data_IF_543943050145
#
_entry.id   IF_543943050145
#
_cell.length_a   1.000
_cell.length_b   1.000
_cell.length_c   1.000
_cell.angle_alpha   90.00
_cell.angle_beta   90.00
_cell.angle_gamma   90.00
#
_symmetry.space_group_name_H-M   'P 1'
#
loop_
_entity.id
_entity.type
_entity.pdbx_description
1 polymer ?
#
# COMPACT_ATOMS: atom_id res chain seq x y z
N UNK A 1 22.13 -22.76 -20.73
CA UNK A 1 22.20 -23.32 -19.18
C UNK A 1 20.68 -23.32 -18.79
N UNK A 2 20.87 -25.20 -18.28
CA UNK A 2 19.38 -25.45 -17.84
C UNK A 2 18.81 -24.69 -16.50
N UNK A 3 17.40 -24.27 -17.22
CA UNK A 3 16.65 -23.08 -16.13
C UNK A 3 16.83 -24.36 -15.00
N UNK A 4 17.03 -24.18 -13.61
CA UNK A 4 16.72 -25.13 -12.46
C UNK A 4 15.59 -25.18 -11.67
N UNK A 5 14.33 -25.95 -12.63
CA UNK A 5 13.40 -25.87 -11.73
C UNK A 5 13.14 -25.82 -10.22
N UNK A 6 12.37 -24.88 -10.33
CA UNK A 6 12.35 -24.75 -8.54
C UNK A 6 11.46 -25.59 -7.82
N UNK A 7 11.33 -26.29 -6.94
CA UNK A 7 9.97 -26.48 -5.72
C UNK A 7 9.63 -25.67 -5.54
N UNK A 8 8.43 -25.95 -4.85
CA UNK A 8 7.43 -25.42 -3.47
C UNK A 8 8.48 -24.41 -2.92
N UNK A 9 9.46 -25.70 -2.22
CA UNK A 9 10.26 -24.93 -0.96
C UNK A 9 11.40 -23.90 -1.60
N UNK A 10 12.07 -23.93 -2.40
CA UNK A 10 12.79 -23.62 -3.79
C UNK A 10 12.02 -21.92 -3.82
N UNK A 11 10.71 -21.94 -4.60
CA UNK A 11 10.02 -20.38 -5.00
C UNK A 11 9.82 -19.76 -4.10
N UNK A 12 9.25 -20.30 -2.21
CA UNK A 12 8.94 -19.52 -1.29
C UNK A 12 9.80 -19.01 -1.02
N UNK A 13 11.42 -19.58 -0.76
CA UNK A 13 12.54 -19.22 -0.57
C UNK A 13 13.17 -18.23 -1.22
N UNK A 14 12.70 -18.22 -2.54
CA UNK A 14 13.51 -17.10 -3.72
C UNK A 14 12.45 -15.95 -3.48
N UNK A 15 10.99 -16.24 -3.35
CA UNK A 15 10.25 -14.96 -3.19
C UNK A 15 10.58 -14.38 -1.50
N UNK A 16 10.94 -15.00 -0.40
CA UNK A 16 11.19 -14.61 0.82
C UNK A 16 12.62 -13.53 0.31
N UNK A 17 13.57 -14.18 -0.62
CA UNK A 17 14.67 -12.86 -0.61
C UNK A 17 14.27 -11.75 -1.63
N UNK A 18 13.62 -12.20 -2.43
CA UNK A 18 12.99 -10.74 -3.80
C UNK A 18 12.25 -9.93 -3.06
N UNK A 19 11.98 -10.18 -1.65
CA UNK A 19 10.80 -8.75 -0.72
C UNK A 19 12.10 -8.02 -0.27
N UNK A 20 13.63 -8.23 -0.35
CA UNK A 20 14.29 -6.99 0.08
C UNK A 20 15.18 -6.11 -1.31
N UNK A 21 14.56 -6.38 -2.15
CA UNK A 21 14.87 -5.43 -3.15
C UNK A 21 14.01 -4.55 -3.87
N UNK A 22 14.30 -3.54 -4.18
CA UNK A 22 13.16 -2.68 -4.86
C UNK A 22 12.89 -3.34 -6.57
N UNK A 23 11.57 -3.02 -6.23
CA UNK A 23 10.80 -3.34 -7.69
C UNK A 23 9.86 -2.52 -8.51
N UNK A 24 10.41 -2.17 -9.56
CA UNK A 24 9.32 -1.46 -10.47
C UNK A 24 7.70 -2.03 -10.51
N UNK A 25 6.98 -0.62 -10.32
CA UNK A 25 5.52 -1.71 -10.18
C UNK A 25 4.58 -1.07 -11.17
N UNK A 26 4.86 0.38 -11.48
CA UNK A 26 4.32 1.05 -12.52
C UNK A 26 4.76 2.16 -12.74
N UNK A 27 4.90 2.92 -13.92
CA UNK A 27 4.83 4.23 -14.42
C UNK A 27 4.83 5.42 -13.52
N UNK A 28 5.90 6.70 -13.85
CA UNK A 28 5.04 7.31 -12.82
C UNK A 28 3.67 8.34 -13.20
N UNK A 29 3.74 8.19 -14.78
CA UNK A 29 2.43 8.96 -15.20
C UNK A 29 1.17 8.12 -15.08
N UNK A 30 1.34 6.79 -15.23
CA UNK A 30 0.13 5.73 -14.69
C UNK A 30 -0.26 5.96 -13.37
N UNK A 31 0.60 6.74 -12.17
CA UNK A 31 -0.01 7.01 -10.99
C UNK A 31 -0.58 8.72 -10.94
N UNK A 32 -2.00 8.47 -11.39
CA UNK A 32 -2.58 9.81 -11.20
C UNK A 32 -3.21 10.24 -10.11
N UNK A 33 -4.30 11.02 -9.38
CA UNK A 33 -4.57 11.60 -8.45
C UNK A 33 -5.72 10.21 -7.55
N UNK A 34 -5.57 9.30 -8.60
CA UNK A 34 -6.66 8.33 -7.60
C UNK A 34 -5.74 6.75 -7.12
N UNK A 35 -6.05 6.15 -5.89
CA UNK A 35 -4.95 4.95 -5.85
C UNK A 35 -5.20 4.10 -6.64
N UNK A 36 -3.66 3.72 -6.99
CA UNK A 36 -3.42 2.26 -7.55
C UNK A 36 -3.14 1.11 -7.40
N UNK A 37 -3.60 0.43 -8.00
CA UNK A 37 -3.33 -1.53 -6.90
C UNK A 37 -3.07 -2.06 -7.75
N UNK A 38 -1.14 -2.47 -7.31
CA UNK A 38 -0.32 -3.53 -8.32
C UNK A 38 -0.31 -4.87 -7.16
N UNK A 39 0.04 -5.74 -7.66
CA UNK A 39 0.48 -7.17 -7.22
C UNK A 39 1.88 -7.45 -7.28
N UNK A 40 2.55 -6.91 -5.93
CA UNK A 40 3.23 -7.86 -5.98
C UNK A 40 4.66 -8.80 -5.28
N UNK A 41 4.35 -9.98 -5.66
CA UNK A 41 5.29 -11.18 -4.39
C UNK A 41 4.14 -11.65 -4.18
N UNK A 42 2.84 -11.65 -4.86
CA UNK A 42 1.37 -11.93 -4.51
C UNK A 42 0.92 -11.19 -3.16
N UNK A 43 1.47 -10.24 -3.28
CA UNK A 43 0.82 -9.26 -2.06
C UNK A 43 0.49 -8.19 -2.95
N UNK A 44 -0.96 -7.61 -2.81
CA UNK A 44 -2.03 -6.66 -3.51
C UNK A 44 -1.25 -5.47 -2.38
N UNK A 45 -0.44 -4.23 -3.37
CA UNK A 45 -0.31 -2.86 -2.36
C UNK A 45 -1.09 -2.01 -3.38
N UNK A 46 -1.38 -0.96 -2.62
CA UNK A 46 -1.87 0.29 -2.95
C UNK A 46 -1.08 1.17 -3.45
N UNK A 47 -0.49 2.08 -3.90
CA UNK A 47 0.11 3.13 -4.53
C UNK A 47 -0.75 4.45 -4.43
N UNK A 48 0.02 5.61 -3.83
CA UNK A 48 -0.87 6.79 -4.07
C UNK A 48 -0.18 7.84 -4.49
N UNK A 49 -0.61 8.89 -4.76
CA UNK A 49 0.07 10.06 -4.70
C UNK A 49 -0.12 11.21 -3.66
N UNK A 50 0.68 11.54 -2.75
CA UNK A 50 0.54 13.20 -2.01
C UNK A 50 1.46 13.72 -1.76
N UNK A 51 1.42 14.50 -1.28
CA UNK A 51 2.44 15.83 -0.78
C UNK A 51 3.74 15.68 -0.88
N UNK A 52 4.05 14.69 -0.03
CA UNK A 52 5.27 14.17 0.16
C UNK A 52 5.73 13.55 -0.99
N UNK A 53 5.25 13.20 -1.81
CA UNK A 53 5.47 12.31 -3.15
C UNK A 53 4.70 10.87 -2.63
N UNK A 54 4.90 9.76 -3.14
CA UNK A 54 4.47 8.53 -3.68
C UNK A 54 4.16 7.78 -2.24
N UNK A 55 3.32 7.58 -2.07
CA UNK A 55 3.14 5.93 -0.86
C UNK A 55 2.51 4.71 -1.55
N UNK A 56 3.24 3.77 -0.46
CA UNK A 56 2.62 1.80 -0.42
C UNK A 56 2.62 1.90 0.36
N UNK A 57 1.27 1.21 0.71
CA UNK A 57 0.78 -0.01 1.61
C UNK A 57 0.34 -1.49 1.16
N UNK A 58 0.14 -2.17 1.58
CA UNK A 58 -0.61 -3.37 1.52
C UNK A 58 -2.14 -3.01 1.28
N UNK A 59 -3.10 -3.18 0.56
CA UNK A 59 -3.96 -3.11 -0.18
C UNK A 59 -5.36 -3.55 0.68
N UNK A 60 -4.77 -2.99 1.73
CA UNK A 60 -6.13 -3.87 3.12
C UNK A 60 -6.07 -2.94 4.26
N UNK A 61 -7.64 -2.34 4.60
CA UNK A 61 -7.86 -1.24 5.58
C UNK A 61 -7.84 -2.36 6.98
N UNK A 62 -7.33 -1.93 7.92
CA UNK A 62 -7.24 -2.40 9.27
C UNK A 62 -8.43 -2.48 9.96
N UNK A 63 -9.44 -1.68 9.52
CA UNK A 63 -10.82 -2.05 9.54
C UNK A 63 -11.37 -3.19 9.43
N UNK A 64 -12.25 -3.85 8.58
CA UNK A 64 -12.75 -4.93 8.15
C UNK A 64 -12.01 -5.32 6.26
N UNK A 65 -10.38 -5.07 6.09
CA UNK A 65 -10.05 -5.88 5.20
C UNK A 65 -10.66 -5.00 3.72
N UNK A 66 -11.30 -3.90 3.36
CA UNK A 66 -11.67 -3.55 2.41
C UNK A 66 -10.45 -2.93 1.40
N UNK A 67 -9.94 -3.48 -0.19
CA UNK A 67 -9.16 -2.91 -0.75
C UNK A 67 -9.27 -0.86 -0.83
N UNK A 68 -8.10 -0.60 -0.36
CA UNK A 68 -7.95 0.86 -0.13
C UNK A 68 -7.25 1.77 -1.56
N UNK A 69 -7.35 0.69 -2.92
CA UNK A 69 -7.36 1.05 -3.70
C UNK A 69 -8.63 1.28 -4.75
N UNK A 70 -9.30 1.21 -3.98
CA UNK A 70 -10.73 1.37 -4.49
C UNK A 70 -11.71 2.37 -3.88
N UNK A 71 -10.66 3.38 -2.92
CA UNK A 71 -10.20 4.79 -2.28
C UNK A 71 -10.21 5.96 -2.84
N UNK A 72 -9.27 6.94 -2.26
CA UNK A 72 -9.19 8.29 -2.73
C UNK A 72 -8.31 8.96 -1.93
N UNK A 73 -7.73 9.87 -2.58
CA UNK A 73 -7.14 10.78 -1.67
C UNK A 73 -7.39 12.10 -1.37
N UNK A 74 -7.88 12.26 -0.26
CA UNK A 74 -8.74 13.79 0.16
C UNK A 74 -7.52 14.21 1.15
N UNK A 75 -7.26 15.44 1.13
CA UNK A 75 -6.55 16.50 1.90
C UNK A 75 -5.33 16.14 2.09
N UNK A 76 -4.64 15.11 1.11
CA UNK A 76 -3.78 14.44 1.43
C UNK A 76 -3.21 13.32 2.53
N UNK A 77 -4.52 12.91 2.57
CA UNK A 77 -4.94 11.50 3.25
C UNK A 77 -5.65 10.16 2.27
N UNK A 78 -4.88 8.92 2.35
CA UNK A 78 -5.89 8.07 1.80
C UNK A 78 -7.26 7.59 2.54
N UNK A 79 -8.34 7.72 2.04
CA UNK A 79 -9.65 7.43 2.56
C UNK A 79 -9.71 6.08 1.96
N UNK A 80 -10.48 5.49 3.01
CA UNK A 80 -10.67 4.44 2.68
C UNK A 80 -12.49 4.05 2.24
N UNK A 81 -12.70 3.36 1.10
CA UNK A 81 -14.00 3.37 0.28
C UNK A 81 -15.71 2.79 1.30
N UNK A 82 -15.15 1.92 2.25
CA UNK A 82 -16.05 1.57 3.38
C UNK A 82 -16.68 2.48 4.13
N UNK A 83 -15.97 2.68 5.01
CA UNK A 83 -16.34 3.46 6.02
C UNK A 83 -15.86 4.80 6.54
N UNK A 84 -14.82 5.12 5.73
CA UNK A 84 -14.15 6.67 5.15
C UNK A 84 -13.13 6.19 6.58
N UNK A 85 -12.26 5.20 7.09
CA UNK A 85 -11.29 5.21 7.70
C UNK A 85 -9.84 6.06 6.63
N UNK A 86 -9.45 6.99 7.21
CA UNK A 86 -8.16 8.19 6.76
C UNK A 86 -7.10 7.70 7.23
N UNK A 87 -5.84 7.89 6.57
CA UNK A 87 -4.56 7.58 7.30
C UNK A 87 -3.87 8.28 6.17
N UNK A 88 -2.95 8.80 6.81
CA UNK A 88 -1.65 9.62 6.79
C UNK A 88 -0.78 9.02 5.71
N UNK A 89 0.56 9.53 5.43
CA UNK A 89 1.47 9.27 4.11
C UNK A 89 2.10 8.38 5.07
N UNK A 90 2.42 7.95 6.26
CA UNK A 90 2.73 7.20 7.48
C UNK A 90 1.90 5.58 7.43
N UNK A 91 0.93 6.00 6.78
CA UNK A 91 -0.31 5.09 7.20
C UNK A 91 -1.48 4.93 8.18
N UNK A 92 -0.60 6.10 9.32
CA UNK A 92 -1.59 5.94 10.46
C UNK A 92 -2.68 6.44 10.46
N UNK A 93 -3.87 5.84 10.95
CA UNK A 93 -5.22 6.27 11.15
C UNK A 93 -5.14 7.50 11.50
N UNK A 94 -6.47 8.79 11.00
CA UNK A 94 -6.21 10.02 11.52
C UNK A 94 -7.86 10.38 11.41
N UNK A 95 -8.64 9.58 10.99
CA UNK A 95 -9.92 9.36 11.40
C UNK A 95 -11.11 8.46 10.97
N UNK A 96 -11.74 8.40 12.24
CA UNK A 96 -12.96 6.94 11.93
C UNK A 96 -13.77 7.86 12.12
N UNK A 97 -15.10 8.25 11.36
CA UNK A 97 -15.77 8.66 11.04
C UNK A 97 -17.17 8.49 12.12
N UNK A 98 -17.35 7.61 11.91
CA UNK A 98 -18.24 6.97 13.14
C UNK A 98 -18.06 6.93 14.72
N UNK A 99 -16.76 7.42 14.85
CA UNK A 99 -16.11 7.88 16.41
C UNK A 99 -15.77 9.12 16.47
N UNK A 100 -16.42 9.73 17.93
CA UNK A 100 -16.16 10.91 18.09
C UNK A 100 -15.19 11.36 19.10
N UNK A 101 -14.77 11.99 19.03
CA UNK A 101 -13.34 12.62 19.91
C UNK A 101 -11.93 11.69 19.13
N UNK A 102 -10.77 12.23 19.85
CA UNK A 102 -9.47 12.18 19.52
C UNK A 102 -8.90 10.28 19.87
N UNK A 103 -9.74 9.90 20.18
CA UNK A 103 -8.63 8.43 20.62
C UNK A 103 -8.75 7.37 19.55
N UNK A 104 -8.06 7.36 18.92
CA UNK A 104 -7.93 6.61 17.74
C UNK A 104 -6.92 5.61 18.05
N UNK A 105 -6.98 4.05 17.92
CA UNK A 105 -6.06 3.16 18.68
C UNK A 105 -4.48 3.16 17.79
N UNK A 106 -3.86 3.16 18.99
CA UNK A 106 -2.86 3.42 18.17
C UNK A 106 -2.11 2.32 16.86
N UNK A 107 -2.84 1.44 17.07
CA UNK A 107 -2.62 0.19 16.46
C UNK A 107 -3.37 0.18 15.05
N UNK A 108 -4.39 1.09 14.90
CA UNK A 108 -4.73 1.77 13.60
C UNK A 108 -4.23 2.27 13.14
N UNK A 109 -3.19 1.50 12.09
CA UNK A 109 -2.31 1.42 11.09
C UNK A 109 -2.17 0.82 9.75
N UNK A 110 -1.72 1.21 8.66
CA UNK A 110 -1.66 0.38 7.58
C UNK A 110 0.19 -0.30 7.68
N UNK A 111 0.31 -1.45 7.02
CA UNK A 111 1.60 -2.13 6.20
C UNK A 111 1.98 -0.89 5.53
N UNK A 112 3.43 -0.29 5.58
CA UNK A 112 3.55 0.39 4.49
C UNK A 112 4.61 -0.74 4.10
N UNK A 113 5.26 -0.16 2.74
CA UNK A 113 6.02 -0.48 2.01
C UNK A 113 6.91 0.68 1.55
N UNK A 114 8.51 0.85 1.75
CA UNK A 114 9.05 1.98 1.05
C UNK A 114 8.43 2.28 -0.44
N UNK A 115 8.51 3.67 -0.83
CA UNK A 115 7.91 3.31 -2.23
C UNK A 115 9.11 4.76 -2.52
N UNK A 116 9.45 5.01 -4.11
CA UNK A 116 10.52 6.11 -4.31
C UNK A 116 9.90 5.91 -5.73
N UNK A 117 9.93 7.52 -6.13
CA UNK A 117 9.99 7.65 -7.84
C UNK A 117 11.28 8.04 -8.29
N UNK A 118 11.58 7.32 -9.39
CA UNK A 118 12.69 7.12 -9.58
C UNK A 118 13.00 8.45 -10.80
N UNK A 119 14.14 9.16 -10.48
CA UNK A 119 14.18 10.34 -11.62
C UNK A 119 14.60 9.93 -13.28
N UNK A 120 13.73 10.72 -13.73
CA UNK A 120 14.35 10.01 -15.33
C UNK A 120 15.58 10.19 -15.49
#
# INVERSE_FOLDING_TARGET
MPVRELDAVGEEALYQQLRRFWHPVLFADELGTAPARVTLLDEAVVVVRMAAGVAAFRDLCVHRGTALSLGKVVDDELVCPYHGWTYDAGGVCTRIPARHGDNIPRRARLVRHQAREAPA
#
